data_IF_339648204730
#
_entry.id   IF_339648204730
#
_cell.length_a   1.000
_cell.length_b   1.000
_cell.length_c   1.000
_cell.angle_alpha   90.00
_cell.angle_beta   90.00
_cell.angle_gamma   90.00
#
_symmetry.space_group_name_H-M   'P 1'
#
loop_
_entity.id
_entity.type
_entity.pdbx_description
1 polymer ?
#
# COMPACT_ATOMS: atom_id res chain seq x y z
N UNK A 1 -10.14 -5.68 10.62
CA UNK A 1 -9.70 -4.93 9.60
C UNK A 1 -9.80 -5.30 8.37
N UNK A 2 -10.50 -4.60 7.81
CA UNK A 2 -10.52 -5.25 5.79
C UNK A 2 -8.74 -5.04 5.62
N UNK A 3 -8.78 -6.21 4.49
CA UNK A 3 -7.75 -6.37 4.01
C UNK A 3 -7.73 -6.22 2.47
N UNK A 4 -6.65 -5.21 2.18
CA UNK A 4 -6.61 -4.09 1.08
C UNK A 4 -5.77 -5.37 0.07
N UNK A 5 -6.34 -6.00 -1.35
CA UNK A 5 -5.19 -6.50 -2.15
C UNK A 5 -5.18 -5.39 -3.60
N UNK A 6 -4.09 -5.16 -4.10
CA UNK A 6 -4.29 -5.21 -5.63
C UNK A 6 -4.69 -6.00 -6.32
N UNK A 7 -5.64 -5.53 -6.93
CA UNK A 7 -6.56 -6.07 -8.02
C UNK A 7 -6.35 -6.31 -8.76
N UNK A 8 -5.33 -6.05 -9.79
CA UNK A 8 -4.19 -6.38 -11.06
C UNK A 8 -3.50 -7.51 -10.46
N UNK A 9 -2.93 -7.05 -9.59
CA UNK A 9 -2.01 -8.58 -9.03
C UNK A 9 -2.99 -9.76 -8.48
N UNK A 10 -4.21 -9.56 -8.52
CA UNK A 10 -5.10 -10.51 -8.43
C UNK A 10 -5.47 -11.26 -9.26
N UNK A 11 -5.81 -10.22 -10.03
CA UNK A 11 -6.32 -10.74 -11.25
C UNK A 11 -5.57 -12.05 -12.10
N UNK A 12 -4.32 -11.36 -12.25
CA UNK A 12 -3.35 -11.81 -12.90
C UNK A 12 -3.18 -13.29 -12.10
N UNK A 13 -2.33 -13.41 -10.75
CA UNK A 13 -2.39 -14.62 -9.92
C UNK A 13 -3.67 -15.65 -10.60
N UNK A 14 -5.12 -15.24 -10.31
CA UNK A 14 -6.04 -16.24 -10.76
C UNK A 14 -6.24 -16.48 -12.20
N UNK A 15 -5.90 -15.79 -13.09
CA UNK A 15 -5.60 -16.31 -14.32
C UNK A 15 -4.73 -17.02 -14.72
N UNK A 16 -3.40 -17.01 -13.95
CA UNK A 16 -2.19 -17.79 -14.06
C UNK A 16 -2.74 -19.81 -13.29
N UNK A 17 -3.41 -19.51 -12.39
CA UNK A 17 -4.30 -20.56 -11.77
C UNK A 17 -5.23 -21.26 -12.50
N UNK A 18 -6.17 -20.25 -13.60
CA UNK A 18 -6.80 -20.95 -14.42
C UNK A 18 -6.02 -22.25 -15.03
N UNK A 19 -5.19 -21.50 -15.69
CA UNK A 19 -4.39 -22.22 -17.04
C UNK A 19 -3.85 -23.46 -16.36
N UNK A 20 -3.24 -23.02 -15.12
CA UNK A 20 -3.02 -24.35 -14.85
C UNK A 20 -3.96 -25.19 -14.94
N UNK A 21 -4.83 -25.01 -14.53
CA UNK A 21 -6.18 -25.86 -14.17
C UNK A 21 -6.52 -26.36 -15.09
N UNK A 22 -6.74 -25.30 -15.92
CA UNK A 22 -6.59 -26.14 -17.89
C UNK A 22 -6.05 -27.10 -18.39
N UNK A 23 -4.94 -26.88 -18.15
CA UNK A 23 -3.64 -27.70 -18.50
C UNK A 23 -3.22 -29.31 -17.70
N UNK A 24 -4.34 -29.14 -16.66
CA UNK A 24 -4.18 -30.48 -15.79
C UNK A 24 -5.76 -31.24 -16.24
N UNK A 25 -6.47 -30.53 -17.21
CA UNK A 25 -7.64 -31.76 -17.54
C UNK A 25 -8.68 -30.67 -16.45
N UNK A 26 -8.74 -29.61 -15.48
CA UNK A 26 -10.02 -29.09 -14.95
C UNK A 26 -10.77 -28.05 -15.31
N UNK A 27 -11.11 -28.76 -16.88
CA UNK A 27 -11.82 -27.39 -17.71
C UNK A 27 -12.55 -26.65 -17.14
N UNK A 28 -13.66 -27.19 -16.27
CA UNK A 28 -14.88 -27.01 -15.70
C UNK A 28 -14.25 -25.79 -14.14
N UNK A 29 -13.26 -26.34 -13.62
CA UNK A 29 -12.67 -25.51 -12.12
C UNK A 29 -11.88 -24.39 -13.26
N UNK A 30 -11.37 -24.35 -14.39
CA UNK A 30 -10.56 -23.06 -14.83
C UNK A 30 -11.19 -21.91 -16.23
N UNK A 31 -12.84 -22.61 -16.04
CA UNK A 31 -13.85 -21.87 -16.30
C UNK A 31 -14.64 -20.99 -15.40
N UNK A 32 -14.87 -22.02 -14.36
CA UNK A 32 -15.10 -20.83 -13.10
C UNK A 32 -14.41 -19.59 -12.74
N UNK A 33 -13.25 -20.00 -12.21
CA UNK A 33 -11.78 -18.85 -11.90
C UNK A 33 -11.90 -17.92 -13.01
N UNK A 34 -11.71 -17.90 -14.67
CA UNK A 34 -12.20 -17.22 -15.39
C UNK A 34 -13.37 -16.47 -15.12
N UNK A 35 -14.80 -16.83 -14.85
CA UNK A 35 -15.82 -16.24 -14.60
C UNK A 35 -15.97 -15.14 -13.18
N UNK A 36 -15.15 -15.72 -11.97
CA UNK A 36 -15.20 -15.01 -10.99
C UNK A 36 -13.58 -13.82 -11.12
N UNK A 37 -12.73 -14.13 -12.25
CA UNK A 37 -12.04 -12.64 -12.51
C UNK A 37 -12.53 -11.75 -12.87
N UNK A 38 -14.17 -11.95 -13.91
CA UNK A 38 -14.89 -11.16 -14.83
C UNK A 38 -15.58 -10.28 -13.65
N UNK A 39 -15.88 -11.41 -12.41
CA UNK A 39 -16.73 -10.56 -11.35
C UNK A 39 -15.56 -9.87 -10.48
N UNK A 40 -14.56 -9.61 -10.04
CA UNK A 40 -13.40 -8.81 -9.43
C UNK A 40 -13.65 -7.80 -10.21
N UNK A 41 -13.59 -7.82 -11.27
CA UNK A 41 -13.62 -6.23 -12.16
C UNK A 41 -15.08 -5.40 -11.99
N UNK A 42 -15.90 -6.14 -11.58
CA UNK A 42 -17.20 -5.27 -11.02
C UNK A 42 -17.46 -5.23 -9.52
N UNK A 43 -16.30 -5.15 -9.06
CA UNK A 43 -16.40 -5.08 -7.42
C UNK A 43 -15.99 -3.85 -7.08
N UNK A 44 -16.92 -2.86 -6.46
CA UNK A 44 -16.07 -1.69 -5.61
C UNK A 44 -14.51 -1.36 -5.76
N UNK A 45 -14.35 -0.46 -6.48
CA UNK A 45 -12.61 -0.44 -5.56
C UNK A 45 -12.70 0.86 -4.70
N UNK A 46 -11.49 0.67 -3.88
CA UNK A 46 -11.49 1.95 -2.65
C UNK A 46 -9.98 2.14 -3.40
N UNK A 47 -9.89 3.53 -3.49
CA UNK A 47 -8.64 3.95 -3.48
C UNK A 47 -7.78 4.32 -2.52
N UNK A 48 -7.19 3.05 -2.07
CA UNK A 48 -5.98 3.22 -1.15
C UNK A 48 -4.50 3.71 -1.56
N UNK A 49 -4.17 4.86 -0.51
CA UNK A 49 -2.31 4.87 -0.89
C UNK A 49 -1.96 3.74 0.25
N UNK A 50 -0.65 3.41 0.10
CA UNK A 50 0.16 2.11 0.75
C UNK A 50 0.16 3.20 1.99
N UNK A 51 0.22 2.25 2.97
CA UNK A 51 1.01 3.12 4.54
C UNK A 51 2.50 3.18 4.20
N UNK A 52 2.97 4.16 3.99
CA UNK A 52 4.64 4.58 3.87
C UNK A 52 4.63 4.63 5.57
N UNK A 53 5.09 4.13 5.59
CA UNK A 53 6.02 4.03 7.12
C UNK A 53 7.26 5.01 6.89
N UNK A 54 6.88 6.36 8.00
CA UNK A 54 7.92 7.43 7.86
C UNK A 54 8.76 7.23 9.85
N UNK A 55 9.75 8.32 10.21
CA UNK A 55 10.17 8.74 11.11
C UNK A 55 10.57 10.28 11.34
N UNK A 56 10.48 10.69 12.49
CA UNK A 56 10.85 12.04 12.15
C UNK A 56 12.50 11.66 12.71
N UNK A 57 13.63 12.46 12.21
CA UNK A 57 15.36 12.56 12.87
C UNK A 57 15.03 13.90 13.34
N UNK A 58 15.47 13.62 14.03
CA UNK A 58 15.94 15.00 14.94
C UNK A 58 17.15 15.39 15.06
N UNK A 59 17.30 16.75 14.69
CA UNK A 59 18.59 16.89 14.57
C UNK A 59 18.70 18.50 15.71
N UNK A 60 19.86 17.89 16.96
CA UNK A 60 19.84 18.86 17.79
C UNK A 60 21.42 19.12 17.78
N UNK A 61 21.50 20.66 17.54
CA UNK A 61 22.72 21.49 17.53
C UNK A 61 23.08 22.73 17.85
N UNK A 62 23.80 23.29 18.49
CA UNK A 62 24.18 24.05 19.42
C UNK A 62 23.12 25.54 19.07
N UNK A 63 22.40 26.17 17.55
CA UNK A 63 22.30 26.75 16.74
C UNK A 63 21.01 26.36 16.63
N UNK A 64 20.53 25.44 15.78
CA UNK A 64 19.00 25.21 15.90
C UNK A 64 18.65 23.69 16.12
N UNK A 65 17.37 23.42 16.74
CA UNK A 65 16.91 22.29 15.99
C UNK A 65 16.21 21.50 15.73
N UNK A 66 15.61 20.76 14.72
CA UNK A 66 14.85 20.60 13.57
C UNK A 66 14.36 19.16 13.47
N UNK A 67 13.53 18.99 12.70
CA UNK A 67 12.93 17.72 12.35
C UNK A 67 13.18 17.46 11.30
N UNK A 68 13.65 16.65 10.27
CA UNK A 68 13.47 15.68 9.49
C UNK A 68 12.90 14.48 9.24
N UNK A 69 11.97 14.38 7.86
CA UNK A 69 10.65 13.00 7.89
C UNK A 69 12.21 12.39 6.99
N UNK A 70 12.30 11.13 7.28
CA UNK A 70 13.34 10.49 7.02
C UNK A 70 12.95 9.32 5.54
N UNK A 71 11.61 9.96 4.82
CA UNK A 71 11.09 9.36 3.83
C UNK A 71 11.39 10.19 2.80
N UNK A 72 11.63 11.30 3.17
CA UNK A 72 11.51 12.55 1.89
C UNK A 72 12.14 14.12 2.05
N UNK A 73 12.94 13.53 3.46
CA UNK A 73 13.72 15.14 3.92
C UNK A 73 13.06 16.24 4.04
N UNK A 74 11.41 16.20 4.15
CA UNK A 74 10.69 17.62 4.73
C UNK A 74 11.07 17.59 6.07
N UNK A 75 11.52 19.06 5.93
CA UNK A 75 12.00 19.58 6.84
C UNK A 75 10.78 20.86 7.03
N UNK A 76 10.06 20.43 8.72
CA UNK A 76 8.82 21.47 9.00
C UNK A 76 9.34 23.03 9.61
N UNK A 77 8.49 24.06 9.18
CA UNK A 77 9.21 25.26 9.75
C UNK A 77 8.56 25.44 11.38
N UNK A 78 7.79 24.30 11.72
CA UNK A 78 7.59 24.51 13.42
C UNK A 78 8.11 23.13 13.92
N UNK A 79 8.03 23.26 14.84
CA UNK A 79 7.74 22.02 15.75
C UNK A 79 6.92 21.26 15.82
N UNK A 80 6.61 20.30 15.03
CA UNK A 80 6.08 18.78 15.01
C UNK A 80 5.67 17.84 15.96
N UNK A 81 5.58 18.44 17.20
CA UNK A 81 5.49 17.64 18.36
C UNK A 81 3.70 16.90 18.17
N UNK A 82 3.11 17.23 17.17
CA UNK A 82 1.46 16.09 17.52
C UNK A 82 1.41 15.70 15.66
N UNK A 83 2.34 15.40 14.82
CA UNK A 83 1.34 15.27 13.42
C UNK A 83 1.84 13.53 13.41
N UNK A 84 1.15 12.73 13.38
CA UNK A 84 1.06 11.74 13.02
C UNK A 84 1.23 10.95 11.35
N UNK A 85 1.57 11.99 10.87
CA UNK A 85 1.65 12.03 9.08
C UNK A 85 2.59 12.87 8.50
N UNK A 86 3.64 12.85 7.89
CA UNK A 86 4.46 13.65 7.18
C UNK A 86 3.31 14.48 6.26
N UNK A 87 3.28 16.20 5.96
CA UNK A 87 2.52 16.68 4.82
C UNK A 87 2.94 16.76 3.52
N UNK A 88 4.12 16.45 3.35
CA UNK A 88 4.71 16.49 1.94
C UNK A 88 4.52 14.98 1.36
N UNK A 89 4.77 13.60 1.75
CA UNK A 89 4.80 12.54 1.56
C UNK A 89 3.91 11.74 2.25
N UNK A 90 3.31 12.07 3.17
CA UNK A 90 1.88 11.51 3.82
C UNK A 90 2.60 9.83 4.46
N UNK A 91 3.69 9.98 5.34
CA UNK A 91 4.29 8.68 5.97
C UNK A 91 3.91 8.93 7.12
N UNK A 92 3.32 7.83 7.56
CA UNK A 92 2.80 7.98 8.96
C UNK A 92 4.35 7.72 9.66
N UNK A 93 4.29 8.76 10.84
CA UNK A 93 5.21 9.00 12.06
C UNK A 93 5.11 8.28 13.29
N UNK A 94 4.38 7.10 13.10
CA UNK A 94 4.13 6.23 14.36
C UNK A 94 6.00 5.70 14.74
N UNK A 95 6.61 6.06 15.85
CA UNK A 95 7.62 5.45 16.70
C UNK A 95 6.65 4.18 17.19
N UNK A 96 6.77 2.87 16.60
CA UNK A 96 6.82 1.79 17.33
C UNK A 96 7.31 1.74 18.94
#
# INVERSE_FOLDING_TARGET
>A
MARYIDADIAEKSLRQYAEQKHANGEIELANGILKAVCKLRTLPSADVKEVVRGGWIEHINSYENYCECSRCGYIPDSPLDETNFCPNCGAGMGVE
#
